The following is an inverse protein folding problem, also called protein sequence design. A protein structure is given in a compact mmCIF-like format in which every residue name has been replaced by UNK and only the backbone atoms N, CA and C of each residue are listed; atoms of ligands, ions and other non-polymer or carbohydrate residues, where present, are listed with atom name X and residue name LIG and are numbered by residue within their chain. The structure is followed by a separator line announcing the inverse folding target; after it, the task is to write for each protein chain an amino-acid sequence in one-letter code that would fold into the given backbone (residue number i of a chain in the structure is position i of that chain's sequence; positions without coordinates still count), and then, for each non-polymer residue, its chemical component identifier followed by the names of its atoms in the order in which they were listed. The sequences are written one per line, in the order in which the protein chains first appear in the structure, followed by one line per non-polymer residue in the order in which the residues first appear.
data_IF_135458495249
#
_entry.id   IF_135458495249
#
_cell.length_a   1.000
_cell.length_b   1.000
_cell.length_c   1.000
_cell.angle_alpha   90.00
_cell.angle_beta   90.00
_cell.angle_gamma   90.00
#
_symmetry.space_group_name_H-M   'P 1'
#
loop_
_entity.id
_entity.type
_entity.pdbx_description
1 polymer ?
#
# COMPACT_ATOMS: atom_id res chain seq x y z
N UNK A 1 10.26 -36.60 60.44
CA UNK A 1 9.80 -36.34 58.93
C UNK A 1 10.24 -35.11 58.24
N UNK A 2 11.57 -35.11 57.39
CA UNK A 2 11.92 -33.80 57.11
C UNK A 2 11.15 -33.70 55.73
N UNK A 3 10.23 -32.82 55.14
CA UNK A 3 9.60 -32.67 54.00
C UNK A 3 10.97 -31.48 53.46
N UNK A 4 11.39 -32.04 52.16
CA UNK A 4 11.70 -31.54 50.91
C UNK A 4 11.00 -30.66 49.98
N UNK A 5 11.23 -29.18 50.19
CA UNK A 5 10.54 -28.70 49.04
C UNK A 5 12.12 -28.48 47.27
N UNK A 6 10.95 -29.30 46.55
CA UNK A 6 11.84 -28.83 45.28
C UNK A 6 11.07 -27.19 44.77
N UNK A 7 12.39 -26.63 44.63
CA UNK A 7 12.21 -25.40 44.04
C UNK A 7 12.46 -25.38 42.76
N UNK A 8 10.96 -25.84 42.00
CA UNK A 8 11.15 -25.60 40.81
C UNK A 8 11.32 -24.36 39.68
N UNK A 9 13.24 -24.79 39.16
CA UNK A 9 13.57 -23.26 38.70
C UNK A 9 12.80 -23.24 37.35
N UNK A 10 12.39 -22.20 37.34
CA UNK A 10 11.44 -22.33 35.85
C UNK A 10 12.61 -21.45 34.61
N UNK A 11 12.94 -22.47 33.50
CA UNK A 11 13.69 -22.36 32.71
C UNK A 11 12.58 -21.34 32.25
N UNK A 12 13.49 -19.86 32.33
CA UNK A 12 13.14 -18.87 31.44
C UNK A 12 13.69 -18.82 29.72
N UNK A 13 12.77 -19.86 29.14
CA UNK A 13 12.96 -19.38 27.69
C UNK A 13 13.45 -18.11 27.27
N UNK A 14 14.39 -17.51 27.29
CA UNK A 14 14.59 -16.82 26.16
C UNK A 14 14.31 -17.04 24.66
N UNK A 15 13.29 -16.56 24.54
CA UNK A 15 13.31 -16.71 22.95
C UNK A 15 13.80 -15.75 22.47
N UNK A 16 15.07 -16.26 22.04
CA UNK A 16 16.17 -15.54 20.86
C UNK A 16 15.24 -15.13 19.53
N UNK A 17 14.65 -14.15 19.84
CA UNK A 17 13.74 -13.80 18.52
C UNK A 17 14.60 -13.79 17.49
N UNK A 18 14.00 -14.60 16.65
CA UNK A 18 14.34 -14.89 15.03
C UNK A 18 13.80 -13.77 14.33
N UNK A 19 14.60 -13.46 13.39
CA UNK A 19 13.94 -12.38 12.14
C UNK A 19 13.27 -13.29 10.99
N UNK A 20 12.29 -13.09 11.08
CA UNK A 20 11.60 -14.24 10.07
C UNK A 20 11.41 -13.27 8.35
N UNK A 21 11.55 -13.74 7.13
CA UNK A 21 11.03 -13.25 6.18
C UNK A 21 9.90 -13.63 5.49
N UNK A 22 9.01 -12.76 5.58
CA UNK A 22 7.52 -13.36 5.14
C UNK A 22 7.24 -12.36 3.84
N UNK A 23 7.24 -13.31 2.94
CA UNK A 23 7.32 -13.44 1.57
C UNK A 23 5.80 -13.06 1.13
N UNK A 24 5.60 -12.03 0.49
CA UNK A 24 4.08 -11.92 -0.57
C UNK A 24 4.72 -12.62 -2.05
N UNK A 25 4.13 -13.49 -2.40
CA UNK A 25 4.08 -13.56 -4.16
C UNK A 25 2.70 -14.73 -4.55
N UNK A 26 1.62 -13.48 -4.70
CA UNK A 26 0.25 -13.96 -5.00
C UNK A 26 0.49 -15.23 -6.49
N UNK A 27 1.34 -15.59 -6.96
CA UNK A 27 1.61 -16.49 -7.80
C UNK A 27 2.64 -17.87 -7.59
N UNK A 28 3.11 -18.19 -6.04
CA UNK A 28 3.62 -18.70 -5.36
C UNK A 28 2.76 -19.36 -4.20
N UNK A 29 2.90 -21.08 -4.05
CA UNK A 29 1.98 -21.50 -3.46
C UNK A 29 2.25 -21.74 -2.12
N UNK A 30 4.16 -21.56 -2.07
CA UNK A 30 4.80 -21.61 -0.78
C UNK A 30 5.19 -20.12 -0.09
N UNK A 31 4.09 -19.13 -0.50
CA UNK A 31 4.41 -17.26 0.21
C UNK A 31 2.84 -17.18 0.64
N UNK A 32 3.75 -16.26 1.19
CA UNK A 32 1.51 -15.49 1.47
C UNK A 32 0.98 -15.17 -0.24
N UNK A 33 -0.11 -14.99 -0.85
CA UNK A 33 -0.70 -14.69 -1.84
C UNK A 33 -1.26 -13.27 -1.69
N UNK A 34 -1.15 -12.98 -0.25
CA UNK A 34 -2.02 -11.38 -0.13
C UNK A 34 -1.18 -10.52 0.84
N UNK A 35 -0.97 -9.17 0.63
CA UNK A 35 -0.70 -8.67 1.46
C UNK A 35 -1.13 -8.50 3.07
N UNK A 36 -2.82 -8.52 3.20
CA UNK A 36 -3.61 -8.87 4.45
C UNK A 36 -2.82 -10.05 5.47
N UNK A 37 -2.69 -10.79 4.35
CA UNK A 37 -2.17 -12.31 5.49
C UNK A 37 -0.64 -12.42 5.95
N UNK A 38 -0.36 -11.19 4.97
CA UNK A 38 1.19 -11.63 5.09
C UNK A 38 1.74 -10.30 6.50
N UNK A 39 1.09 -9.28 6.17
CA UNK A 39 0.82 -8.33 7.43
C UNK A 39 0.78 -8.53 8.71
N UNK A 40 -0.30 -9.55 8.82
CA UNK A 40 -1.48 -9.68 10.02
C UNK A 40 -0.12 -11.09 10.60
N UNK A 41 0.75 -11.34 9.71
CA UNK A 41 1.77 -12.28 10.55
C UNK A 41 3.07 -12.38 10.96
N UNK A 42 3.25 -10.36 10.96
CA UNK A 42 4.70 -9.80 10.83
C UNK A 42 4.33 -9.63 12.13
N UNK A 43 5.79 -9.60 12.87
CA UNK A 43 6.21 -9.08 14.06
C UNK A 43 7.57 -8.80 14.43
N UNK A 44 8.18 -7.95 15.74
CA UNK A 44 9.30 -6.90 15.46
C UNK A 44 10.30 -7.85 15.15
N UNK A 45 10.75 -7.02 14.17
CA UNK A 45 12.63 -7.67 14.17
C UNK A 45 12.25 -8.51 12.24
N UNK A 46 10.97 -8.61 11.84
CA UNK A 46 10.61 -9.39 11.02
C UNK A 46 10.68 -8.26 9.15
N UNK A 47 10.98 -9.25 8.67
CA UNK A 47 10.56 -8.45 7.10
C UNK A 47 9.76 -8.56 6.17
N UNK A 48 8.64 -7.67 5.86
CA UNK A 48 7.99 -8.37 4.94
C UNK A 48 8.13 -8.19 3.42
N UNK A 49 8.54 -9.15 2.33
CA UNK A 49 9.55 -9.44 1.50
C UNK A 49 8.33 -9.08 0.36
N UNK A 50 8.17 -8.40 -0.73
CA UNK A 50 7.32 -8.49 -1.88
C UNK A 50 8.06 -9.04 -2.37
N UNK A 51 7.68 -10.48 -3.24
CA UNK A 51 9.20 -10.80 -4.47
C UNK A 51 8.75 -9.77 -5.55
N UNK A 52 10.11 -9.84 -6.12
CA UNK A 52 10.47 -8.90 -7.20
C UNK A 52 9.52 -9.40 -8.56
N UNK A 53 8.75 -8.56 -9.13
CA UNK A 53 7.66 -8.50 -10.21
C UNK A 53 6.61 -9.65 -10.22
N UNK A 54 6.09 -9.60 -8.63
CA UNK A 54 4.75 -9.93 -8.67
C UNK A 54 3.76 -9.39 -8.35
N UNK A 55 4.23 -8.09 -8.60
CA UNK A 55 3.00 -7.13 -8.33
C UNK A 55 2.86 -6.74 -9.82
N UNK A 56 1.89 -5.93 -9.94
CA UNK A 56 1.23 -4.80 -9.00
C UNK A 56 0.08 -5.33 -7.95
N UNK A 57 0.51 -4.58 -7.11
CA UNK A 57 -0.88 -5.45 -5.82
C UNK A 57 -1.62 -4.30 -5.75
N UNK A 58 -3.17 -5.13 -6.31
CA UNK A 58 -4.17 -4.46 -5.79
C UNK A 58 -5.11 -4.33 -5.13
N UNK A 59 -4.46 -3.95 -3.75
CA UNK A 59 -4.76 -4.17 -2.31
C UNK A 59 -4.30 -3.25 -1.29
N UNK A 60 -4.62 -2.83 -0.05
CA UNK A 60 -4.32 -2.03 0.26
C UNK A 60 -3.56 -3.09 2.01
N UNK A 61 -2.16 -2.55 2.06
CA UNK A 61 -1.03 -2.55 2.74
C UNK A 61 -1.91 -2.28 4.36
N UNK A 62 -2.14 -2.76 5.23
CA UNK A 62 -2.63 -2.57 6.56
C UNK A 62 -1.84 -3.17 7.61
N UNK A 63 -0.58 -2.27 7.72
CA UNK A 63 -0.14 -2.31 8.98
C UNK A 63 -0.01 -2.04 10.37
N UNK A 64 -0.34 -3.05 11.42
CA UNK A 64 -0.52 -2.88 12.41
C UNK A 64 0.62 -3.50 13.80
N UNK A 65 1.35 -4.05 13.16
CA UNK A 65 2.63 -4.72 14.35
C UNK A 65 3.48 -3.48 14.26
N UNK A 66 3.95 -3.38 15.36
CA UNK A 66 5.15 -2.40 16.11
C UNK A 66 6.54 -3.25 16.21
N UNK A 67 7.39 -2.77 15.20
CA UNK A 67 8.66 -3.26 15.59
C UNK A 67 9.32 -2.47 16.76
N UNK A 68 10.34 -2.64 17.34
CA UNK A 68 10.91 -1.92 18.11
C UNK A 68 12.13 -1.12 18.01
N UNK A 69 12.97 -0.36 18.34
CA UNK A 69 14.08 0.71 17.95
C UNK A 69 15.51 -0.09 17.81
N UNK A 70 15.45 -1.18 18.58
CA UNK A 70 16.32 -2.50 18.20
C UNK A 70 16.15 -3.54 17.24
N UNK A 71 14.29 -3.33 17.19
CA UNK A 71 14.28 -4.97 15.93
C UNK A 71 13.27 -4.12 14.77
N UNK A 72 13.53 -2.80 14.14
CA UNK A 72 12.11 -2.51 13.27
C UNK A 72 11.56 -4.01 12.75
N UNK A 73 10.56 -3.26 12.10
CA UNK A 73 10.38 -4.35 11.36
C UNK A 73 10.14 -3.96 9.64
N UNK A 74 10.92 -4.02 8.93
CA UNK A 74 11.24 -3.77 7.41
C UNK A 74 10.12 -4.14 6.38
N UNK A 75 9.81 -3.40 5.53
CA UNK A 75 8.53 -3.72 4.48
C UNK A 75 9.54 -3.45 3.29
N UNK A 76 10.37 -4.22 2.48
CA UNK A 76 10.94 -4.39 1.32
C UNK A 76 9.98 -4.55 -0.06
N UNK A 77 10.04 -3.57 -0.89
CA UNK A 77 8.95 -3.38 -2.26
C UNK A 77 9.39 -4.42 -3.47
N UNK A 78 10.66 -4.26 -2.88
CA UNK A 78 12.06 -4.76 -4.34
C UNK A 78 11.02 -4.03 -5.51
N UNK A 79 10.92 -2.82 -5.65
CA UNK A 79 10.59 -2.15 -6.98
C UNK A 79 8.83 -2.41 -7.03
N UNK A 80 8.28 -2.98 -6.94
CA UNK A 80 6.60 -3.41 -6.96
C UNK A 80 6.20 -2.46 -6.70
N UNK A 81 4.95 -2.10 -6.98
CA UNK A 81 3.68 -1.31 -6.93
C UNK A 81 2.56 -2.06 -6.14
N UNK A 82 1.99 -0.82 -4.79
CA UNK A 82 0.83 -1.38 -4.13
C UNK A 82 -0.28 -0.03 -4.91
N UNK A 83 -0.87 -0.51 -5.43
CA UNK A 83 -1.82 0.69 -6.44
C UNK A 83 -3.56 0.55 -6.32
N UNK A 84 -3.93 1.16 -5.86
CA UNK A 84 -5.38 1.99 -5.88
C UNK A 84 -5.81 1.89 -7.04
N UNK A 85 -5.11 1.81 -8.45
CA UNK A 85 -5.63 1.62 -9.68
C UNK A 85 -6.52 0.84 -9.94
N UNK A 86 -7.43 0.34 -10.44
CA UNK A 86 -8.43 -0.89 -11.18
C UNK A 86 -8.01 -0.68 -12.75
N UNK A 87 -8.32 -2.18 -13.36
CA UNK A 87 -8.35 -2.34 -15.20
C UNK A 87 -9.67 -1.65 -14.75
N UNK A 88 -9.96 -0.88 -16.36
CA UNK A 88 -11.22 -0.65 -16.96
C UNK A 88 -11.79 -1.30 -18.13
N UNK A 89 -12.82 -1.18 -17.95
CA UNK A 89 -13.40 -2.75 -19.00
C UNK A 89 -14.43 -1.90 -20.19
N UNK A 90 -13.74 -1.24 -21.07
CA UNK A 90 -14.79 -1.00 -22.35
C UNK A 90 -15.76 -1.64 -22.88
N UNK A 91 -16.85 -1.59 -23.17
CA UNK A 91 -18.18 -2.35 -23.95
C UNK A 91 -18.42 -0.99 -24.95
N UNK A 92 -18.20 -1.47 -25.86
CA UNK A 92 -18.57 -0.49 -27.35
C UNK A 92 -17.77 0.62 -26.97
N UNK A 93 -16.67 1.49 -26.72
CA UNK A 93 -15.99 2.60 -26.34
C UNK A 93 -16.67 2.89 -25.10
N UNK A 94 -17.42 2.20 -24.12
CA UNK A 94 -18.18 2.75 -22.99
C UNK A 94 -17.47 1.68 -21.40
N UNK A 95 -17.23 2.31 -20.14
CA UNK A 95 -17.47 2.23 -19.15
C UNK A 95 -17.87 2.76 -18.21
N UNK A 96 -18.92 1.91 -17.32
CA UNK A 96 -19.46 2.36 -15.81
C UNK A 96 -18.57 2.89 -15.13
N UNK A 97 -17.52 3.67 -14.34
CA UNK A 97 -16.49 3.49 -13.32
C UNK A 97 -17.08 2.89 -12.06
N UNK A 98 -16.51 2.16 -11.17
CA UNK A 98 -16.89 1.83 -9.87
C UNK A 98 -16.74 2.78 -8.45
N UNK A 99 -16.35 4.31 -9.05
CA UNK A 99 -16.42 4.96 -8.22
C UNK A 99 -17.02 6.25 -8.89
N UNK A 100 -17.33 7.15 -7.82
CA UNK A 100 -17.74 8.82 -8.21
C UNK A 100 -16.57 9.48 -8.61
N UNK A 101 -16.82 10.26 -9.52
CA UNK A 101 -16.33 11.31 -10.02
C UNK A 101 -16.34 12.52 -8.60
N UNK A 102 -14.75 13.14 -8.49
CA UNK A 102 -13.60 13.28 -8.78
C UNK A 102 -12.95 11.82 -8.85
N UNK A 103 -12.26 11.29 -9.81
CA UNK A 103 -11.01 10.67 -9.55
C UNK A 103 -9.85 10.58 -10.64
N UNK A 104 -8.57 9.75 -10.69
CA UNK A 104 -7.67 9.44 -11.56
C UNK A 104 -7.62 8.29 -12.21
N UNK A 105 -7.45 8.69 -13.49
CA UNK A 105 -7.00 8.06 -14.80
C UNK A 105 -5.45 7.20 -14.87
N UNK A 106 -5.38 6.54 -15.46
CA UNK A 106 -3.86 6.19 -15.65
C UNK A 106 -4.48 5.05 -16.98
N UNK A 107 -3.47 5.28 -18.33
CA UNK A 107 -3.79 4.15 -19.50
C UNK A 107 -2.21 4.29 -19.98
N UNK A 108 -1.91 2.90 -19.81
CA UNK A 108 -0.77 2.48 -20.25
C UNK A 108 0.59 2.65 -19.01
N UNK A 109 0.17 2.82 -17.59
CA UNK A 109 0.95 3.09 -16.56
C UNK A 109 1.27 4.26 -16.61
N UNK A 110 0.52 5.37 -17.60
CA UNK A 110 0.89 6.97 -17.42
C UNK A 110 -0.57 7.48 -17.36
N UNK A 111 -0.06 8.64 -15.73
CA UNK A 111 -1.53 9.32 -15.80
C UNK A 111 -1.88 10.39 -16.08
N UNK A 112 -3.41 10.08 -17.13
CA UNK A 112 -4.32 10.80 -18.18
C UNK A 112 -4.98 11.96 -17.04
N UNK A 113 -4.15 13.34 -17.60
CA UNK A 113 -4.96 13.83 -16.94
C UNK A 113 -5.88 14.95 -17.48
N UNK A 114 -6.75 15.73 -16.52
CA UNK A 114 -7.66 16.03 -16.79
C UNK A 114 -7.13 17.52 -18.11
N UNK A 115 -7.85 17.70 -18.94
CA UNK A 115 -7.80 18.36 -19.66
C UNK A 115 -8.79 19.54 -19.87
N UNK A 116 -9.74 19.82 -19.91
CA UNK A 116 -11.21 20.03 -19.51
C UNK A 116 -12.04 19.80 -18.78
N UNK A 117 -13.06 20.29 -18.35
CA UNK A 117 -14.24 19.75 -17.41
C UNK A 117 -14.20 18.39 -17.89
N UNK A 118 -14.58 17.83 -17.08
CA UNK A 118 -14.60 16.03 -17.30
C UNK A 118 -14.31 16.12 -18.50
N UNK A 119 -13.23 16.06 -19.29
CA UNK A 119 -12.58 15.87 -20.68
C UNK A 119 -11.07 15.63 -19.91
N UNK A 120 -10.64 14.05 -20.73
CA UNK A 120 -8.94 14.11 -20.00
C UNK A 120 -7.98 14.10 -21.40
N UNK A 121 -7.16 14.14 -21.09
CA UNK A 121 -5.99 13.68 -22.39
C UNK A 121 -5.86 12.06 -22.28
N UNK A 122 -5.60 11.94 -23.88
CA UNK A 122 -5.35 10.28 -23.91
C UNK A 122 -7.03 10.15 -24.80
N UNK A 123 -7.78 11.00 -24.96
CA UNK A 123 -9.42 11.06 -25.60
C UNK A 123 -9.97 10.07 -24.75
N UNK A 124 -10.17 10.62 -24.03
CA UNK A 124 -11.90 9.89 -23.15
C UNK A 124 -12.21 10.96 -21.99
N UNK A 125 -13.24 10.73 -22.11
CA UNK A 125 -14.19 11.88 -21.63
C UNK A 125 -15.03 11.32 -20.27
N UNK A 126 -15.42 11.84 -19.34
CA UNK A 126 -16.52 11.59 -18.15
C UNK A 126 -17.35 11.84 -18.33
N UNK A 127 -18.83 11.56 -19.01
CA UNK A 127 -20.17 12.00 -19.11
C UNK A 127 -20.95 11.78 -17.67
N UNK A 128 -20.59 13.22 -17.03
CA UNK A 128 -21.18 13.35 -15.43
C UNK A 128 -22.91 12.95 -15.73
N UNK A 129 -23.92 12.98 -16.09
CA UNK A 129 -25.27 13.18 -16.39
C UNK A 129 -25.89 11.87 -16.53
N UNK A 130 -24.24 10.74 -16.90
CA UNK A 130 -24.99 9.47 -17.23
C UNK A 130 -24.13 8.92 -16.56
N UNK A 131 -23.05 9.41 -15.58
CA UNK A 131 -22.10 8.85 -14.42
C UNK A 131 -21.48 7.57 -15.31
N UNK A 132 -20.83 7.83 -16.67
CA UNK A 132 -19.46 7.10 -17.33
C UNK A 132 -18.57 7.37 -18.15
N UNK A 133 -17.66 6.44 -18.21
CA UNK A 133 -16.02 7.18 -19.36
C UNK A 133 -16.89 6.48 -20.61
N UNK A 134 -16.05 7.35 -21.41
CA UNK A 134 -16.91 6.91 -23.19
C UNK A 134 -15.23 7.36 -23.58
N UNK A 135 -14.53 6.45 -24.66
CA UNK A 135 -13.78 7.03 -25.44
C UNK A 135 -13.88 7.62 -27.05
N UNK A 136 -13.24 8.58 -27.11
CA UNK A 136 -13.36 8.76 -28.44
C UNK A 136 -12.91 7.99 -29.87
N UNK A 137 -13.27 8.42 -30.63
CA UNK A 137 -13.45 7.57 -32.04
C UNK A 137 -11.54 7.12 -32.14
N UNK A 138 -11.20 5.63 -32.92
CA UNK A 138 -9.91 5.37 -33.05
C UNK A 138 -8.90 5.08 -31.58
N UNK A 139 -9.72 5.07 -30.43
CA UNK A 139 -9.01 5.21 -28.97
C UNK A 139 -9.11 4.20 -28.70
N UNK A 140 -7.96 3.18 -28.12
CA UNK A 140 -8.16 1.69 -27.97
C UNK A 140 -8.48 1.38 -26.79
N UNK A 141 -10.08 0.31 -25.96
CA UNK A 141 -10.28 0.13 -25.05
C UNK A 141 -9.15 -0.25 -24.02
N UNK A 142 -8.20 -0.89 -24.24
CA UNK A 142 -7.44 -1.66 -22.96
C UNK A 142 -6.29 -0.56 -22.78
N UNK A 143 -5.53 -1.28 -21.20
CA UNK A 143 -4.97 -0.14 -21.06
C UNK A 143 -5.00 0.79 -19.88
N UNK A 144 -6.35 0.85 -19.51
CA UNK A 144 -7.35 1.76 -18.67
C UNK A 144 -7.26 1.38 -17.66
N UNK A 145 -6.82 2.16 -16.39
CA UNK A 145 -7.01 2.24 -15.04
C UNK A 145 -7.94 3.36 -14.00
N UNK A 146 -8.59 3.02 -13.16
CA UNK A 146 -9.08 4.10 -12.32
C UNK A 146 -8.78 4.00 -10.60
N UNK A 147 -8.47 4.90 -10.13
CA UNK A 147 -8.13 4.99 -8.79
C UNK A 147 -9.76 4.66 -8.24
N UNK A 148 -9.38 3.62 -7.36
CA UNK A 148 -10.74 3.37 -6.83
C UNK A 148 -10.45 3.10 -5.08
N UNK A 149 -9.11 3.29 -4.74
CA UNK A 149 -9.08 3.42 -2.94
C UNK A 149 -8.99 4.28 -2.86
N UNK A 150 -9.47 5.03 -0.79
CA UNK A 150 -8.93 5.98 -0.42
C UNK A 150 -7.63 5.99 -0.15
N UNK A 151 -6.85 4.94 0.43
CA UNK A 151 -5.40 4.62 0.60
C UNK A 151 -4.58 3.28 0.35
N UNK A 152 -3.65 3.15 -0.16
CA UNK A 152 -2.83 1.88 -0.56
C UNK A 152 -2.22 1.28 0.65
N UNK A 153 -1.64 2.43 1.75
CA UNK A 153 -0.63 1.88 2.67
C UNK A 153 -1.29 2.89 4.08
N UNK A 154 -2.12 1.64 4.54
CA UNK A 154 -2.27 2.18 6.30
C UNK A 154 -1.63 1.77 7.50
N UNK A 155 -0.79 2.79 8.12
CA UNK A 155 -0.62 2.50 9.41
C UNK A 155 -1.03 3.00 10.40
N UNK A 156 -1.40 1.98 11.53
CA UNK A 156 -2.45 2.19 12.66
C UNK A 156 -1.96 1.87 13.70
N UNK A 157 -1.34 2.58 14.50
CA UNK A 157 -1.14 2.17 16.24
C UNK A 157 -0.24 1.14 16.16
N UNK A 158 0.64 1.36 14.73
CA UNK A 158 2.25 1.22 15.07
C UNK A 158 3.68 1.94 14.77
N UNK A 159 4.65 1.39 15.37
CA UNK A 159 5.83 1.77 15.56
C UNK A 159 7.06 1.23 15.04
N UNK A 160 8.01 1.86 14.87
CA UNK A 160 9.37 1.08 14.17
C UNK A 160 9.17 0.75 12.94
N UNK A 161 8.63 0.79 11.76
CA UNK A 161 8.68 0.19 10.52
C UNK A 161 10.05 0.89 9.53
N UNK A 162 10.34 0.25 8.76
CA UNK A 162 11.29 0.74 7.55
C UNK A 162 11.26 0.38 6.61
N UNK A 163 10.99 1.39 5.48
CA UNK A 163 9.96 1.29 4.06
C UNK A 163 11.56 1.70 2.70
N UNK A 164 11.41 0.16 2.13
CA UNK A 164 12.65 0.42 1.23
C UNK A 164 12.02 -0.16 -0.25
N UNK A 165 12.28 0.40 -1.17
CA UNK A 165 12.40 0.20 -2.60
C UNK A 165 10.81 -0.23 -2.53
N UNK A 166 9.73 0.86 -2.08
CA UNK A 166 8.06 0.66 -2.33
C UNK A 166 7.54 1.67 -3.06
N UNK A 167 6.56 1.30 -4.67
CA UNK A 167 6.14 2.28 -4.72
C UNK A 167 4.56 2.08 -4.26
N UNK A 168 3.95 3.67 -3.84
CA UNK A 168 2.35 3.14 -3.70
C UNK A 168 1.74 4.17 -4.79
N UNK A 169 0.86 4.13 -5.52
CA UNK A 169 -0.10 4.98 -5.99
C UNK A 169 -1.53 4.78 -6.24
N UNK A 170 -2.11 5.26 -6.83
CA UNK A 170 -3.50 5.62 -7.51
C UNK A 170 -4.73 5.23 -5.89
N UNK A 171 -4.07 6.15 -4.82
CA UNK A 171 -5.42 6.56 -3.93
C UNK A 171 -6.01 7.60 -4.37
N UNK A 172 -7.41 7.67 -3.96
CA UNK A 172 -7.78 9.02 -4.07
C UNK A 172 -8.26 9.77 -3.15
N UNK A 173 -7.29 9.93 -1.79
CA UNK A 173 -6.73 10.38 -0.97
C UNK A 173 -5.48 10.23 -0.36
N UNK A 174 -4.95 9.88 0.30
CA UNK A 174 -3.73 10.21 0.57
C UNK A 174 -2.89 8.57 0.51
N UNK A 175 -1.61 8.24 -0.17
CA UNK A 175 -1.22 7.22 -0.76
C UNK A 175 -0.56 6.45 0.78
N UNK A 176 -0.28 6.79 1.70
CA UNK A 176 0.33 6.34 3.05
C UNK A 176 -0.66 7.46 3.85
N UNK A 177 -1.26 6.61 4.63
CA UNK A 177 -2.42 6.97 5.31
C UNK A 177 -2.03 6.24 7.09
N UNK A 178 -1.42 7.49 7.85
CA UNK A 178 -1.15 7.57 9.28
C UNK A 178 -1.56 7.45 9.65
N UNK A 179 -2.16 6.84 10.88
CA UNK A 179 -2.84 6.76 12.26
C UNK A 179 -2.88 6.52 13.65
N UNK A 180 -3.25 7.20 14.34
CA UNK A 180 -3.27 6.28 15.36
C UNK A 180 -1.48 7.50 16.56
N UNK A 181 -1.48 6.44 17.61
CA UNK A 181 0.07 7.08 18.19
C UNK A 181 1.47 6.56 17.65
N UNK A 182 1.14 6.25 16.63
CA UNK A 182 2.22 5.89 15.67
C UNK A 182 3.59 6.61 15.78
N UNK A 183 5.08 6.16 16.00
CA UNK A 183 6.36 6.91 15.97
C UNK A 183 7.29 5.89 15.17
N UNK A 184 8.35 6.70 14.74
CA UNK A 184 9.80 6.60 14.31
C UNK A 184 9.64 5.81 13.06
N UNK A 185 8.81 5.83 12.02
CA UNK A 185 9.03 6.01 10.72
C UNK A 185 9.59 6.26 9.69
N UNK A 186 10.18 5.63 8.99
CA UNK A 186 11.54 6.05 8.30
C UNK A 186 11.74 5.23 6.95
N UNK A 187 12.29 6.39 6.20
CA UNK A 187 12.70 5.89 4.52
C UNK A 187 14.24 5.82 4.41
N UNK A 188 15.18 5.08 4.17
CA UNK A 188 16.49 4.83 4.11
C UNK A 188 16.76 6.04 2.69
N UNK A 189 17.35 6.97 2.45
CA UNK A 189 17.53 7.45 1.19
C UNK A 189 18.27 7.14 0.78
N UNK A 190 18.07 6.34 -0.55
CA UNK A 190 19.30 6.07 -1.47
C UNK A 190 18.98 7.58 -2.30
N UNK A 191 20.11 7.87 -2.97
CA UNK A 191 20.25 9.49 -3.77
C UNK A 191 19.96 8.71 -5.14
N UNK A 192 18.50 9.20 -5.52
CA UNK A 192 17.75 8.66 -6.97
C UNK A 192 16.39 9.70 -6.57
N UNK A 193 15.88 10.43 -7.63
CA UNK A 193 14.49 10.64 -7.51
C UNK A 193 13.55 9.86 -7.94
N UNK A 194 12.47 9.74 -7.30
CA UNK A 194 11.18 9.48 -7.02
C UNK A 194 9.93 10.33 -6.67
N UNK A 195 9.27 10.44 -7.75
CA UNK A 195 8.40 11.66 -7.64
C UNK A 195 7.37 11.64 -6.50
N UNK A 196 7.12 12.84 -5.43
CA UNK A 196 6.69 13.41 -5.07
C UNK A 196 5.27 12.28 -4.84
N UNK A 197 5.50 12.14 -3.15
CA UNK A 197 4.63 11.42 -2.31
C UNK A 197 3.79 12.17 -1.23
N UNK A 198 2.84 12.19 -1.59
CA UNK A 198 1.70 12.52 -0.57
C UNK A 198 1.32 11.66 0.35
N UNK A 199 2.51 12.03 1.71
CA UNK A 199 2.12 11.37 3.09
C UNK A 199 1.35 12.30 4.04
N UNK A 200 0.13 12.00 4.08
CA UNK A 200 -0.56 12.56 5.42
C UNK A 200 -0.83 11.86 6.60
N UNK A 201 -0.16 12.81 7.91
CA UNK A 201 -0.26 11.84 9.19
C UNK A 201 -1.68 12.67 10.04
N UNK A 202 -2.17 12.54 10.43
CA UNK A 202 -3.17 12.40 11.22
C UNK A 202 -3.35 12.30 12.46
N UNK A 203 -2.87 13.08 13.69
CA UNK A 203 -2.93 12.72 15.20
C UNK A 203 -4.55 12.89 15.60
N UNK A 204 -4.73 12.45 16.71
CA UNK A 204 -6.15 12.69 16.89
C UNK A 204 -7.00 13.72 16.50
N UNK A 205 -7.36 13.53 15.25
CA UNK A 205 -8.78 13.53 14.69
C UNK A 205 -8.61 15.23 14.23
N UNK A 206 -7.61 15.48 14.19
CA UNK A 206 -7.29 17.32 14.08
C UNK A 206 -6.67 16.40 12.30
N UNK A 207 -6.85 17.78 10.95
CA UNK A 207 -6.48 17.36 9.75
C UNK A 207 -5.01 17.64 9.57
N UNK A 208 -4.70 16.90 8.88
CA UNK A 208 -3.52 16.28 8.73
C UNK A 208 -2.52 17.38 7.75
N UNK A 209 -1.38 17.28 8.47
CA UNK A 209 -0.43 18.03 7.68
C UNK A 209 0.20 17.44 6.44
N UNK A 210 0.35 17.53 4.95
CA UNK A 210 1.23 17.59 4.13
C UNK A 210 2.66 17.19 4.03
N UNK A 211 3.39 16.14 4.51
CA UNK A 211 4.89 16.10 4.06
C UNK A 211 4.95 15.52 2.67
N UNK A 212 5.19 16.22 1.89
CA UNK A 212 6.54 15.97 0.56
C UNK A 212 8.21 15.62 1.25
N UNK A 213 8.09 14.57 1.08
CA UNK A 213 9.48 13.84 1.72
C UNK A 213 10.69 13.56 0.76
#
# INVERSE_FOLDING_TARGET
MRTFAYASCGLLWAQCAFSATVVVNPNASDAYQDLASAAAALSAGDTLWLAPDSGPYREVLHIRASGTEARPIIIEGNGNEITGFEPLVFVEGRCSPSVAYPFVLRHQGQRVMESEAHGFSHGIRYDAKQGRLELLPGISPEGWEISTRDFVLRIQDASYQQYRDLVVSGSLNDGINLHGEGRDLSRPHRDGGCGSLLCSVSYGGQAAGYFSW
#
